data_IF_975833338187
#
_entry.id   IF_975833338187
#
_cell.length_a   1.000
_cell.length_b   1.000
_cell.length_c   1.000
_cell.angle_alpha   90.00
_cell.angle_beta   90.00
_cell.angle_gamma   90.00
#
_symmetry.space_group_name_H-M   'P 1'
#
loop_
_entity.id
_entity.type
_entity.pdbx_description
1 polymer ?
#
# COMPACT_ATOMS: atom_id res chain seq x y z
N UNK A 1 6.30 0.33 22.80
CA UNK A 1 4.99 0.02 21.69
C UNK A 1 4.26 -1.14 21.67
N UNK A 2 3.29 -1.11 21.55
CA UNK A 2 2.60 -2.37 21.99
C UNK A 2 3.04 -3.25 20.52
N UNK A 3 3.56 -4.44 20.50
CA UNK A 3 4.03 -4.86 19.13
C UNK A 3 2.21 -5.60 18.79
N UNK A 4 1.23 -5.99 19.17
CA UNK A 4 0.46 -6.10 18.83
C UNK A 4 -0.97 -5.53 18.13
N UNK A 5 -0.72 -3.85 18.35
CA UNK A 5 -0.99 -2.48 18.04
C UNK A 5 -1.75 -3.31 16.50
N UNK A 6 -2.73 -2.78 15.86
CA UNK A 6 -2.73 -2.60 14.67
C UNK A 6 -3.25 -1.28 13.75
N UNK A 7 -1.96 -1.01 13.22
CA UNK A 7 -1.73 -0.28 12.42
C UNK A 7 -2.03 0.17 11.05
N UNK A 8 -2.66 1.44 10.84
CA UNK A 8 -2.98 1.42 8.76
C UNK A 8 -2.27 2.63 8.68
N UNK A 9 -1.17 2.16 7.47
CA UNK A 9 -0.49 3.28 6.46
C UNK A 9 -1.88 3.60 5.33
N UNK A 10 -1.55 4.70 5.57
CA UNK A 10 -2.55 5.71 4.04
C UNK A 10 -1.70 6.58 3.54
N UNK A 11 -1.31 6.65 1.82
CA UNK A 11 -1.26 7.74 1.10
C UNK A 11 -2.11 8.74 1.38
N UNK A 12 -1.75 9.72 1.68
CA UNK A 12 -2.07 11.24 1.75
C UNK A 12 -2.37 12.41 0.91
N UNK A 13 -2.33 12.19 -0.59
CA UNK A 13 -2.50 12.27 -1.47
C UNK A 13 -3.36 11.52 -2.85
N UNK A 14 -3.79 10.37 -2.62
CA UNK A 14 -4.76 9.70 -3.13
C UNK A 14 -6.04 10.04 -3.03
N UNK A 15 -6.93 9.72 -4.41
CA UNK A 15 -8.26 9.78 -4.72
C UNK A 15 -9.02 9.15 -4.43
N UNK A 16 -10.37 9.43 -3.89
CA UNK A 16 -11.52 8.27 -3.76
C UNK A 16 -12.83 8.77 -4.12
N UNK A 17 -13.47 8.40 -5.02
CA UNK A 17 -14.54 8.99 -5.23
C UNK A 17 -15.85 9.10 -4.36
N UNK A 18 -15.48 7.61 -3.54
CA UNK A 18 -16.55 7.41 -2.44
C UNK A 18 -16.23 7.05 -1.30
N UNK A 19 -15.94 8.08 -0.37
CA UNK A 19 -15.26 8.24 0.93
C UNK A 19 -16.17 7.27 2.21
N UNK A 20 -17.24 7.01 2.24
CA UNK A 20 -18.26 6.26 3.12
C UNK A 20 -17.61 4.25 2.81
N UNK A 21 -17.81 4.20 1.20
CA UNK A 21 -17.68 3.13 0.51
C UNK A 21 -16.24 2.32 1.08
N UNK A 22 -15.32 3.62 0.80
CA UNK A 22 -13.79 3.13 1.24
C UNK A 22 -13.94 3.27 2.73
N UNK A 23 -14.36 3.63 3.48
CA UNK A 23 -13.88 3.42 5.03
C UNK A 23 -14.78 2.39 5.98
N UNK A 24 -15.79 2.18 4.73
CA UNK A 24 -16.02 0.25 5.12
C UNK A 24 -15.36 -0.58 4.68
N UNK A 25 -14.43 -0.20 3.84
CA UNK A 25 -13.48 -1.66 3.51
C UNK A 25 -12.09 -1.41 4.36
N UNK A 26 -11.84 -0.30 4.87
CA UNK A 26 -10.73 0.18 5.57
C UNK A 26 -11.66 -0.76 7.29
N UNK A 27 -12.95 -0.36 7.40
CA UNK A 27 -13.11 -0.98 9.13
C UNK A 27 -12.94 -2.69 8.74
N UNK A 28 -13.28 -3.08 7.62
CA UNK A 28 -13.28 -4.55 7.60
C UNK A 28 -12.02 -5.16 7.60
N UNK A 29 -10.83 -4.34 7.18
CA UNK A 29 -9.47 -4.42 6.63
C UNK A 29 -9.02 -4.70 8.38
N UNK A 30 -9.35 -3.40 9.52
CA UNK A 30 -9.05 -3.25 10.45
C UNK A 30 -9.71 -4.76 11.59
N UNK A 31 -10.85 -5.17 11.09
CA UNK A 31 -11.47 -6.29 12.12
C UNK A 31 -10.76 -7.46 11.76
N UNK A 32 -10.28 -7.44 10.62
CA UNK A 32 -9.73 -9.05 9.96
C UNK A 32 -8.07 -9.14 10.29
N UNK A 33 -7.55 -7.77 10.12
CA UNK A 33 -6.11 -7.78 11.04
C UNK A 33 -5.96 -8.10 12.57
N UNK A 34 -7.03 -7.87 12.99
CA UNK A 34 -6.98 -8.81 14.40
C UNK A 34 -7.07 -10.31 14.43
N UNK A 35 -7.51 -11.13 13.61
CA UNK A 35 -7.39 -12.61 13.41
C UNK A 35 -6.24 -13.43 12.58
N UNK A 36 -5.66 -11.96 11.51
CA UNK A 36 -4.36 -12.76 10.72
C UNK A 36 -3.20 -11.80 11.46
N UNK A 37 -2.74 -11.73 12.36
CA UNK A 37 -1.93 -11.02 13.54
C UNK A 37 -0.40 -11.25 12.92
N UNK A 38 -0.39 -12.13 12.04
CA UNK A 38 0.97 -12.58 11.38
C UNK A 38 1.17 -11.66 9.46
N UNK A 39 -0.04 -11.10 8.85
CA UNK A 39 0.11 -10.90 8.05
C UNK A 39 -0.39 -9.23 7.79
N UNK A 40 -0.02 -8.78 6.49
CA UNK A 40 -0.54 -7.22 6.48
C UNK A 40 -0.81 -7.64 5.19
N UNK A 41 -2.08 -6.67 5.76
CA UNK A 41 -3.59 -6.84 4.61
C UNK A 41 -3.24 -5.23 3.63
N UNK A 42 -2.79 -5.54 2.39
CA UNK A 42 -3.32 -4.42 1.63
C UNK A 42 -4.54 -4.05 0.93
N UNK A 43 -5.43 -3.15 0.40
CA UNK A 43 -5.98 -2.74 0.33
C UNK A 43 -5.87 -2.72 -1.71
N UNK A 44 -6.41 -3.73 -2.24
CA UNK A 44 -6.50 -3.86 -3.74
C UNK A 44 -7.64 -3.27 -4.36
N UNK A 45 -7.54 -2.43 -5.42
CA UNK A 45 -8.42 -1.77 -5.91
C UNK A 45 -8.83 -2.26 -7.21
N UNK A 46 -10.15 -2.54 -7.62
CA UNK A 46 -10.25 -3.36 -8.97
C UNK A 46 -9.97 -2.21 -10.14
N UNK A 47 -9.47 -2.97 -11.06
CA UNK A 47 -8.77 -1.65 -11.88
C UNK A 47 -9.61 -1.87 -13.04
N UNK A 48 -10.31 -0.20 -13.40
CA UNK A 48 -10.56 0.06 -14.90
C UNK A 48 -9.90 0.02 -16.01
N UNK A 49 -8.37 -0.04 -16.20
CA UNK A 49 -7.72 -0.28 -17.07
C UNK A 49 -6.40 -0.89 -16.93
N UNK A 50 -5.61 -1.60 -18.11
CA UNK A 50 -4.67 -2.08 -17.62
C UNK A 50 -3.09 -1.25 -17.31
N UNK A 51 -3.26 -0.17 -16.45
CA UNK A 51 -2.14 0.86 -15.50
C UNK A 51 -0.62 0.46 -15.52
N UNK A 52 0.27 0.92 -16.45
CA UNK A 52 1.10 0.49 -16.24
C UNK A 52 1.89 1.19 -15.08
N UNK A 53 1.55 2.23 -14.49
CA UNK A 53 2.50 3.11 -13.53
C UNK A 53 1.83 2.34 -11.81
N UNK A 54 1.15 1.46 -12.13
CA UNK A 54 0.88 1.21 -10.76
C UNK A 54 1.65 0.15 -9.78
N UNK A 55 1.13 -0.44 -8.89
CA UNK A 55 1.65 -1.85 -8.43
C UNK A 55 0.26 -2.50 -8.63
N UNK A 56 1.08 -4.18 -8.86
CA UNK A 56 -0.20 -5.22 -8.87
C UNK A 56 -0.21 -5.95 -8.15
N UNK A 57 -1.70 -6.47 -7.46
CA UNK A 57 -1.33 -7.40 -6.93
C UNK A 57 -2.57 -8.83 -7.62
N UNK A 58 -1.50 -9.85 -7.45
CA UNK A 58 -2.36 -11.13 -7.65
C UNK A 58 -2.67 -11.77 -6.82
N UNK A 59 -4.23 -12.06 -6.52
CA UNK A 59 -4.88 -12.71 -5.35
C UNK A 59 -4.71 -13.81 -5.55
N UNK A 60 -4.79 -14.96 -4.49
CA UNK A 60 -4.59 -16.47 -4.33
C UNK A 60 -5.73 -16.72 -4.09
N UNK A 61 -5.89 -18.24 -3.09
CA UNK A 61 -6.88 -18.34 -2.40
C UNK A 61 -7.75 -17.96 -1.63
N UNK A 62 -9.17 -17.51 -1.32
CA UNK A 62 -9.58 -17.25 -0.36
C UNK A 62 -9.24 -17.26 1.08
N UNK A 63 -9.04 -16.86 1.82
CA UNK A 63 -8.44 -17.31 3.61
C UNK A 63 -9.84 -18.10 3.97
N UNK A 64 -9.03 -19.17 4.79
CA UNK A 64 -10.41 -19.74 5.92
C UNK A 64 -11.37 -19.28 6.38
N UNK A 65 -12.44 -19.03 6.54
CA UNK A 65 -13.49 -18.13 7.16
C UNK A 65 -13.45 -16.34 6.90
N UNK A 66 -12.54 -16.35 5.45
CA UNK A 66 -12.81 -14.84 5.12
C UNK A 66 -13.06 -14.54 3.95
N UNK A 67 -14.21 -15.07 3.08
CA UNK A 67 -14.41 -14.83 1.67
C UNK A 67 -13.74 -14.18 1.11
N UNK A 68 -13.59 -12.37 2.03
CA UNK A 68 -12.97 -11.39 1.50
C UNK A 68 -11.91 -11.14 1.19
N UNK A 69 -10.71 -11.98 1.92
CA UNK A 69 -9.26 -12.04 1.91
C UNK A 69 -8.83 -12.91 1.50
N UNK A 70 -7.97 -12.76 0.95
CA UNK A 70 -7.34 -13.42 0.01
C UNK A 70 -5.76 -13.32 0.26
N UNK A 71 -5.17 -14.45 -0.41
CA UNK A 71 -3.36 -14.60 -0.04
C UNK A 71 -2.71 -13.92 -1.08
N UNK A 72 -1.91 -13.04 -1.16
CA UNK A 72 -1.32 -12.83 -2.51
C UNK A 72 -0.88 -14.01 -3.09
N UNK A 73 -0.47 -13.95 -4.01
CA UNK A 73 -0.01 -14.86 -4.56
C UNK A 73 1.86 -14.02 -5.08
N UNK A 74 1.76 -13.19 -5.86
CA UNK A 74 2.78 -12.50 -6.36
C UNK A 74 2.11 -10.43 -6.18
N UNK A 75 3.36 -9.99 -5.92
CA UNK A 75 3.41 -8.37 -6.28
C UNK A 75 3.87 -8.09 -7.63
N UNK A 76 3.74 -7.01 -8.30
CA UNK A 76 4.05 -6.55 -9.50
C UNK A 76 4.31 -5.11 -9.64
N UNK A 77 5.74 -4.51 -9.25
CA UNK A 77 5.46 -2.96 -9.71
C UNK A 77 6.02 -2.70 -11.00
N UNK A 78 4.96 -1.78 -11.71
CA UNK A 78 5.16 -1.30 -13.06
C UNK A 78 5.26 -1.77 -13.98
N UNK A 79 4.10 -2.96 -14.56
CA UNK A 79 4.24 -3.83 -14.78
C UNK A 79 4.34 -3.36 -16.58
N UNK A 80 5.04 -3.82 -17.38
CA UNK A 80 4.46 -3.62 -19.10
C UNK A 80 3.30 -3.93 -19.17
N UNK A 81 3.01 -2.73 -20.25
CA UNK A 81 1.67 -2.98 -20.81
C UNK A 81 0.61 -3.92 -21.38
N UNK A 82 1.99 -4.97 -21.98
CA UNK A 82 1.08 -6.54 -22.13
C UNK A 82 1.27 -7.54 -21.07
N UNK A 83 2.03 -7.31 -19.81
CA UNK A 83 1.63 -7.68 -18.51
C UNK A 83 0.53 -6.88 -18.12
N UNK A 84 0.55 -5.96 -17.87
CA UNK A 84 -0.66 -5.42 -17.19
C UNK A 84 -2.30 -5.68 -17.60
N UNK A 85 -1.89 -5.86 -19.43
CA UNK A 85 -3.11 -6.53 -19.73
C UNK A 85 -3.82 -7.95 -19.07
N UNK A 86 -2.78 -8.64 -19.10
CA UNK A 86 -2.50 -9.67 -18.38
C UNK A 86 -2.98 -9.98 -16.97
N UNK A 87 -2.78 -9.35 -16.55
CA UNK A 87 -2.82 -9.29 -14.94
C UNK A 87 -4.58 -8.68 -14.39
N UNK A 88 -5.10 -7.89 -15.51
CA UNK A 88 -6.49 -7.09 -15.47
C UNK A 88 -7.14 -8.64 -15.81
N UNK A 89 -7.21 -9.37 -16.96
CA UNK A 89 -7.70 -10.21 -17.63
C UNK A 89 -7.73 -11.90 -16.38
N UNK A 90 -6.51 -11.25 -15.54
CA UNK A 90 -6.53 -12.51 -14.46
C UNK A 90 -7.11 -12.39 -13.13
N UNK A 91 -8.08 -10.59 -13.01
CA UNK A 91 -8.59 -10.15 -12.05
C UNK A 91 -7.59 -9.66 -10.80
N UNK A 92 -6.11 -9.58 -11.09
CA UNK A 92 -5.26 -8.71 -10.21
C UNK A 92 -5.93 -7.34 -9.88
N UNK A 93 -5.77 -6.60 -9.11
CA UNK A 93 -6.23 -5.55 -8.31
C UNK A 93 -4.83 -5.00 -8.15
N UNK A 94 -5.28 -3.52 -8.45
CA UNK A 94 -4.13 -2.30 -8.36
C UNK A 94 -3.66 -2.32 -6.47
N UNK A 95 -2.55 -2.00 -6.20
CA UNK A 95 -2.39 -1.26 -5.34
C UNK A 95 -2.45 -0.31 -4.82
N UNK A 96 -3.34 -0.01 -3.72
CA UNK A 96 -3.80 1.38 -3.43
C UNK A 96 -2.80 2.07 -2.40
N UNK A 97 -1.50 1.20 -2.18
CA UNK A 97 -0.34 1.68 -0.74
C UNK A 97 -1.03 1.72 0.56
N UNK A 98 -2.22 1.32 0.89
CA UNK A 98 -3.26 0.94 1.89
C UNK A 98 -2.89 0.20 2.53
N UNK A 99 -1.78 -0.37 3.62
CA UNK A 99 -1.67 -1.75 4.32
C UNK A 99 -2.26 -1.55 5.51
N UNK A 100 -2.77 -2.30 6.34
CA UNK A 100 -3.23 -2.56 7.45
C UNK A 100 -2.94 -3.99 8.58
N UNK A 101 -1.98 -4.07 9.43
CA UNK A 101 -1.67 -5.18 10.07
C UNK A 101 -0.97 -4.81 11.72
N UNK A 102 -0.30 -5.66 12.54
CA UNK A 102 -0.07 -5.21 14.29
C UNK A 102 1.40 -4.98 13.43
N UNK A 103 1.92 -3.68 14.68
CA UNK A 103 2.96 -3.24 13.98
C UNK A 103 4.37 -4.55 14.04
N UNK A 104 3.96 -5.42 14.59
CA UNK A 104 4.95 -6.46 14.58
C UNK A 104 4.87 -6.95 13.45
N UNK A 105 3.89 -7.32 12.25
CA UNK A 105 3.97 -7.58 11.06
C UNK A 105 4.36 -6.90 9.93
N UNK A 106 3.96 -5.56 10.34
CA UNK A 106 4.68 -4.76 9.74
C UNK A 106 6.10 -4.62 9.49
N UNK A 107 6.76 -4.69 11.38
CA UNK A 107 8.19 -4.85 10.83
C UNK A 107 8.98 -6.07 10.40
N UNK A 108 8.25 -7.07 10.94
CA UNK A 108 8.42 -8.30 10.65
C UNK A 108 8.80 -8.57 8.41
N UNK A 109 8.00 -7.52 7.87
CA UNK A 109 7.95 -7.83 6.26
C UNK A 109 9.31 -7.30 5.68
N UNK A 110 9.79 -5.82 7.00
CA UNK A 110 10.79 -5.09 6.33
C UNK A 110 12.10 -5.62 6.58
N UNK A 111 11.83 -6.24 7.81
CA UNK A 111 13.49 -6.50 8.59
C UNK A 111 13.44 -7.75 7.79
N UNK A 112 12.53 -8.92 7.64
CA UNK A 112 12.37 -9.85 6.46
C UNK A 112 13.70 -9.80 5.09
N UNK A 113 12.67 -8.67 4.54
CA UNK A 113 12.65 -8.19 3.31
C UNK A 113 14.17 -7.81 2.55
N UNK A 114 14.51 -6.22 3.81
CA UNK A 114 15.46 -5.51 4.02
C UNK A 114 16.06 -5.15 4.76
N UNK A 115 17.23 -6.18 5.87
CA UNK A 115 17.74 -6.85 7.18
C UNK A 115 18.50 -5.56 7.17
N UNK A 116 19.27 -5.18 6.07
CA UNK A 116 20.34 -4.01 6.44
C UNK A 116 19.88 -2.69 6.27
N UNK A 117 18.71 -2.60 5.92
CA UNK A 117 17.27 -0.84 6.27
C UNK A 117 17.54 -1.73 7.42
N UNK A 118 16.70 -2.44 8.52
CA UNK A 118 15.94 -2.80 9.60
C UNK A 118 16.97 -2.35 10.26
N UNK A 119 18.12 -3.22 10.15
CA UNK A 119 19.60 -3.05 11.42
C UNK A 119 19.83 -1.54 11.78
N UNK A 120 19.89 -0.88 10.26
CA UNK A 120 19.80 0.68 10.68
C UNK A 120 19.43 1.33 11.32
N UNK A 121 18.19 1.26 11.21
CA UNK A 121 17.38 1.73 12.09
C UNK A 121 17.43 1.07 13.63
N UNK A 122 17.31 -0.52 13.79
CA UNK A 122 17.33 -0.88 15.11
C UNK A 122 18.73 -0.54 15.87
N UNK A 123 19.28 0.06 15.29
CA UNK A 123 20.99 0.61 16.07
C UNK A 123 20.39 1.91 16.22
N UNK A 124 19.84 2.35 15.73
CA UNK A 124 19.65 4.00 15.98
C UNK A 124 18.62 4.14 17.26
N UNK A 125 17.70 3.15 16.81
CA UNK A 125 16.40 3.41 18.44
C UNK A 125 16.77 3.67 19.78
N UNK A 126 17.83 3.60 20.83
CA UNK A 126 19.04 3.65 21.67
C UNK A 126 18.28 5.76 21.95
N UNK A 127 18.77 6.12 20.56
CA UNK A 127 18.72 7.86 20.54
C UNK A 127 17.58 8.14 20.21
N UNK A 128 16.09 7.62 19.73
CA UNK A 128 14.92 7.92 19.50
C UNK A 128 14.53 8.78 20.85
N UNK A 129 13.49 9.83 20.44
CA UNK A 129 13.24 10.77 21.67
C UNK A 129 14.24 11.77 22.72
N UNK A 130 15.35 11.57 22.15
CA UNK A 130 16.65 12.05 22.68
C UNK A 130 17.13 13.26 22.08
N UNK A 131 18.01 14.18 22.59
CA UNK A 131 18.26 15.43 21.79
C UNK A 131 19.16 15.23 20.70
N UNK A 132 20.16 13.92 20.59
CA UNK A 132 20.96 13.29 19.73
C UNK A 132 19.96 12.93 18.50
N UNK A 133 18.87 12.51 18.48
CA UNK A 133 18.31 12.09 17.42
C UNK A 133 18.06 12.97 16.19
N UNK A 134 17.87 14.51 16.01
CA UNK A 134 18.06 15.02 14.55
C UNK A 134 19.31 14.80 13.92
N UNK A 135 20.19 14.45 14.61
CA UNK A 135 21.88 14.53 14.20
C UNK A 135 21.93 12.92 14.01
N UNK A 136 21.58 12.22 14.38
CA UNK A 136 21.68 10.64 14.26
C UNK A 136 20.87 10.35 13.34
N UNK A 137 19.36 10.78 13.22
CA UNK A 137 18.38 10.66 11.77
C UNK A 137 18.98 11.18 10.62
N UNK A 138 20.38 12.38 10.44
CA UNK A 138 20.74 13.11 9.50
C UNK A 138 21.75 12.23 9.42
N UNK A 139 22.36 11.79 10.01
CA UNK A 139 23.48 10.90 9.48
C UNK A 139 23.05 8.94 8.96
N UNK A 140 22.17 8.77 9.57
CA UNK A 140 21.64 7.37 9.30
C UNK A 140 20.99 7.21 7.54
N UNK A 141 20.06 9.02 7.19
CA UNK A 141 19.52 8.67 6.33
C UNK A 141 20.70 9.02 5.09
N UNK A 142 21.52 9.59 5.03
CA UNK A 142 22.97 10.03 4.35
C UNK A 142 23.41 8.96 4.24
N UNK A 143 23.75 7.24 5.05
CA UNK A 143 24.62 6.19 4.40
C UNK A 143 23.40 5.38 3.67
N UNK A 144 22.00 5.67 4.07
CA UNK A 144 20.84 4.57 3.71
C UNK A 144 20.82 5.27 1.92
N UNK A 145 20.59 3.82 1.15
CA UNK A 145 20.26 4.38 -0.30
C UNK A 145 18.79 4.36 -0.64
N UNK A 146 18.00 5.15 -2.06
CA UNK A 146 16.92 5.17 -2.03
C UNK A 146 16.14 3.28 -2.12
N UNK A 147 15.18 3.34 -1.61
CA UNK A 147 14.35 2.41 -1.25
C UNK A 147 12.62 2.01 -2.02
N UNK A 148 12.92 1.56 -3.08
CA UNK A 148 11.43 1.60 -3.45
C UNK A 148 10.65 0.15 -2.54
N UNK A 149 9.35 0.86 -1.75
CA UNK A 149 9.18 -0.26 -0.72
C UNK A 149 8.58 -1.55 -1.09
N UNK A 150 7.65 -1.22 -2.35
CA UNK A 150 6.98 -2.45 -3.59
C UNK A 150 7.84 -3.55 -3.39
N UNK A 151 9.17 -2.50 -4.50
CA UNK A 151 10.42 -3.54 -4.84
C UNK A 151 10.56 -4.20 -4.19
N UNK A 152 11.03 -3.72 -3.12
CA UNK A 152 12.27 -4.02 -1.57
C UNK A 152 12.06 -4.94 -0.56
N UNK A 153 9.80 -4.89 -0.75
CA UNK A 153 9.41 -5.18 0.16
C UNK A 153 8.16 -6.14 -0.11
N UNK A 154 6.92 -5.36 -0.34
CA UNK A 154 6.38 -6.25 -1.02
C UNK A 154 6.21 -7.35 -1.75
N UNK A 155 7.26 -7.09 -2.90
CA UNK A 155 7.52 -8.01 -3.92
C UNK A 155 8.16 -9.47 -3.10
N UNK A 156 9.16 -9.18 -2.72
CA UNK A 156 9.64 -10.18 -1.73
C UNK A 156 8.88 -11.03 -0.83
N UNK A 157 8.07 -10.53 -0.23
CA UNK A 157 7.60 -11.25 0.95
C UNK A 157 5.73 -11.45 0.58
N UNK A 158 5.73 -12.07 -0.96
CA UNK A 158 4.01 -12.06 -0.73
C UNK A 158 2.98 -13.23 0.40
N UNK A 159 3.79 -14.04 0.81
CA UNK A 159 3.83 -14.76 1.37
C UNK A 159 2.95 -14.63 3.20
N UNK A 160 3.91 -13.17 3.57
CA UNK A 160 3.57 -12.42 4.26
C UNK A 160 2.50 -11.56 4.09
N UNK A 161 1.59 -11.39 3.02
CA UNK A 161 0.59 -9.90 2.27
C UNK A 161 -0.81 -11.26 2.36
N UNK A 162 -1.84 -10.19 2.34
CA UNK A 162 -3.43 -10.63 2.26
C UNK A 162 -3.81 -9.53 1.76
N UNK A 163 -4.31 -9.62 0.30
CA UNK A 163 -5.07 -8.66 0.17
C UNK A 163 -6.32 -8.29 0.30
N UNK A 164 -7.38 -7.42 0.67
CA UNK A 164 -8.76 -7.28 0.54
C UNK A 164 -9.85 -6.70 -0.76
N UNK A 165 -10.22 -7.21 -1.40
CA UNK A 165 -10.59 -6.73 -2.65
C UNK A 165 -11.54 -5.00 -2.20
N UNK A 166 -11.12 -4.14 -3.10
CA UNK A 166 -11.72 -2.64 -2.76
C UNK A 166 -12.87 -2.73 -4.34
N UNK A 167 -14.01 -2.37 -4.36
CA UNK A 167 -15.00 -2.42 -5.37
C UNK A 167 -16.10 -1.30 -4.71
N UNK A 168 -16.65 -1.17 -6.35
CA UNK A 168 -17.56 0.53 -5.90
C UNK A 168 -16.80 1.42 -5.47
N UNK A 169 -16.03 1.96 -6.18
CA UNK A 169 -15.20 3.32 -5.96
C UNK A 169 -14.22 3.24 -7.27
N UNK A 170 -13.84 4.80 -7.70
CA UNK A 170 -13.08 5.11 -8.53
C UNK A 170 -11.65 5.58 -7.30
N UNK A 171 -9.93 4.92 -7.78
CA UNK A 171 -9.18 5.68 -6.91
C UNK A 171 -8.50 5.93 -8.04
N UNK A 172 -7.43 7.06 -7.23
CA UNK A 172 -6.06 6.99 -8.11
C UNK A 172 -5.08 7.67 -7.24
N UNK A 173 -3.89 7.71 -7.65
CA UNK A 173 -2.78 8.27 -6.67
C UNK A 173 -2.44 9.73 -7.60
N UNK A 174 -2.87 9.97 -8.38
CA UNK A 174 -3.05 11.60 -8.68
C UNK A 174 -1.44 11.68 -9.11
N UNK A 175 -0.49 10.64 -9.36
CA UNK A 175 0.64 10.69 -10.15
C UNK A 175 1.18 11.69 -11.36
N UNK A 176 -0.11 12.06 -11.98
CA UNK A 176 0.34 12.02 -13.18
C UNK A 176 -0.91 13.13 -13.80
N UNK A 177 -0.62 14.24 -14.59
CA UNK A 177 -1.48 15.36 -14.80
C UNK A 177 -2.83 14.70 -15.32
N UNK A 178 -3.10 13.98 -16.13
CA UNK A 178 -4.24 13.13 -17.17
C UNK A 178 -5.08 12.44 -15.74
N UNK A 179 -4.61 12.06 -14.85
CA UNK A 179 -5.23 11.56 -13.55
C UNK A 179 -6.11 12.24 -13.02
N UNK A 180 -5.50 13.15 -12.67
CA UNK A 180 -5.57 14.61 -11.89
C UNK A 180 -7.01 15.26 -12.54
N UNK A 181 -6.71 15.23 -13.69
CA UNK A 181 -8.19 15.73 -14.71
C UNK A 181 -9.23 14.84 -14.71
N UNK A 182 -8.79 13.49 -15.10
CA UNK A 182 -10.09 13.04 -14.79
C UNK A 182 -10.49 12.80 -13.43
N UNK A 183 -9.95 13.11 -12.48
CA UNK A 183 -10.17 12.35 -11.21
C UNK A 183 -11.67 14.23 -10.52
N UNK A 184 -11.07 15.15 -10.93
CA UNK A 184 -11.74 16.48 -10.48
C UNK A 184 -13.22 16.14 -11.79
N UNK A 185 -13.04 15.63 -12.67
CA UNK A 185 -14.08 15.47 -13.78
C UNK A 185 -15.13 14.62 -13.09
N UNK A 186 -14.61 13.29 -12.54
CA UNK A 186 -15.24 12.01 -11.88
C UNK A 186 -16.18 13.11 -10.60
N UNK A 187 -15.36 13.95 -10.19
CA UNK A 187 -15.44 14.61 -8.43
C UNK A 187 -16.91 15.89 -9.18
N UNK A 188 -17.23 16.22 -10.33
CA UNK A 188 -17.89 17.43 -10.76
C UNK A 188 -17.05 18.68 -10.37
N UNK A 189 -16.03 18.44 -10.10
CA UNK A 189 -14.97 19.60 -9.34
C UNK A 189 -14.27 20.76 -10.82
N UNK A 190 -14.98 22.12 -10.75
CA UNK A 190 -14.35 23.16 -11.46
C UNK A 190 -13.17 24.26 -10.14
N UNK A 191 -12.00 23.84 -10.31
CA UNK A 191 -11.17 24.75 -9.73
C UNK A 191 -10.70 25.63 -10.38
N UNK A 192 -10.66 27.06 -9.91
CA UNK A 192 -10.25 27.95 -10.41
C UNK A 192 -9.34 27.95 -11.67
N UNK A 193 -8.33 27.44 -11.87
CA UNK A 193 -7.25 27.30 -12.22
C UNK A 193 -7.62 26.64 -13.73
N UNK A 194 -8.93 25.91 -13.57
CA UNK A 194 -9.43 25.15 -15.54
C UNK A 194 -10.49 26.40 -15.82
N UNK A 195 -10.79 27.81 -15.09
CA UNK A 195 -11.51 28.90 -15.99
C UNK A 195 -10.73 29.66 -16.41
N UNK A 196 -9.50 29.92 -16.58
CA UNK A 196 -8.23 30.80 -17.08
C UNK A 196 -7.60 30.23 -18.91
N UNK A 197 -8.33 29.28 -19.12
CA UNK A 197 -7.33 28.83 -20.17
C UNK A 197 -8.66 28.93 -21.54
#
# INVERSE_FOLDING_TARGET
>A
VDPQAIIGFFPSDHYVSDNTKFMAHIRSAFETAHVGQDLVILLGVEPENPETEYGWIEPAQAMHGHSRLRRVRRFWEKPCSGLAAILQLRGCLWNSFVMIGSAHALIDIIASATPALYNAFASAMPLFGTDDEPTMMKKLYALLGETNFSDRVLALVPERLAVLKVSGIKWSDLGEPKRVLASIQTAGLRPPWMENN
#
